data_IF_252835225109
#
_entry.id   IF_252835225109
#
_cell.length_a   1.000
_cell.length_b   1.000
_cell.length_c   1.000
_cell.angle_alpha   90.00
_cell.angle_beta   90.00
_cell.angle_gamma   90.00
#
_symmetry.space_group_name_H-M   'P 1'
#
loop_
_entity.id
_entity.type
_entity.pdbx_description
1 polymer ?
#
# COMPACT_ATOMS: atom_id res chain seq x y z
N UNK A 1 8.25 -11.40 19.51
CA UNK A 1 6.60 -11.12 18.33
C UNK A 1 6.78 -12.37 17.44
N UNK A 2 6.04 -13.67 17.32
CA UNK A 2 6.58 -14.68 16.42
C UNK A 2 5.99 -14.02 15.47
N UNK A 3 6.73 -14.54 13.91
CA UNK A 3 6.54 -14.51 12.68
C UNK A 3 5.57 -14.36 12.00
N UNK A 4 4.87 -15.52 12.48
CA UNK A 4 3.60 -15.87 12.04
C UNK A 4 2.22 -14.96 12.51
N UNK A 5 2.37 -14.34 13.51
CA UNK A 5 1.42 -13.30 14.10
C UNK A 5 1.40 -11.72 13.05
N UNK A 6 2.90 -11.32 12.84
CA UNK A 6 3.09 -10.26 11.98
C UNK A 6 2.88 -10.60 10.87
N UNK A 7 2.80 -11.74 10.23
CA UNK A 7 2.47 -12.28 8.61
C UNK A 7 0.53 -11.58 8.74
N UNK A 8 0.39 -12.63 9.77
CA UNK A 8 -1.42 -12.88 9.70
C UNK A 8 -1.80 -11.17 9.92
N UNK A 9 -1.48 -9.99 11.12
CA UNK A 9 -1.62 -8.79 11.20
C UNK A 9 -1.51 -8.14 9.76
N UNK A 10 -0.04 -7.98 9.15
CA UNK A 10 0.51 -7.69 7.81
C UNK A 10 -0.81 -7.64 6.75
N UNK A 11 -1.53 -9.14 6.93
CA UNK A 11 -2.72 -9.07 5.48
C UNK A 11 -3.85 -8.93 6.10
N UNK A 12 -4.61 -9.30 7.52
CA UNK A 12 -5.35 -8.08 7.90
C UNK A 12 -5.79 -6.81 7.55
N UNK A 13 -4.44 -5.63 7.56
CA UNK A 13 -4.44 -4.76 7.49
C UNK A 13 -4.36 -4.46 5.80
N UNK A 14 -3.73 -5.45 5.02
CA UNK A 14 -3.59 -5.16 3.08
C UNK A 14 -5.34 -5.50 2.88
N UNK A 15 -5.63 -6.31 3.71
CA UNK A 15 -7.03 -6.03 2.96
C UNK A 15 -8.16 -5.06 3.47
N UNK A 16 -8.08 -4.84 5.03
CA UNK A 16 -8.81 -3.35 5.17
C UNK A 16 -8.13 -2.23 4.46
N UNK A 17 -6.60 -1.86 4.02
CA UNK A 17 -5.89 -0.69 2.80
C UNK A 17 -6.89 -1.27 1.57
N UNK A 18 -7.19 -2.55 1.21
CA UNK A 18 -8.29 -2.82 -0.32
C UNK A 18 -9.61 -2.32 0.39
N UNK A 19 -10.45 -2.53 1.18
CA UNK A 19 -11.77 -1.74 1.38
C UNK A 19 -11.78 -1.20 1.35
N UNK A 20 -10.77 0.21 2.20
CA UNK A 20 -11.02 1.26 2.45
C UNK A 20 -10.44 1.90 1.29
N UNK A 21 -9.76 1.83 0.22
CA UNK A 21 -9.34 2.18 -1.34
C UNK A 21 -10.91 2.08 -2.02
N UNK A 22 -11.27 1.01 -1.72
CA UNK A 22 -12.78 0.94 -2.56
C UNK A 22 -14.22 1.98 -2.27
N UNK A 23 -13.70 1.83 -1.00
CA UNK A 23 -15.32 2.98 -0.09
C UNK A 23 -14.87 4.07 -0.50
N UNK A 24 -13.28 4.55 -0.92
CA UNK A 24 -12.84 5.75 -1.17
C UNK A 24 -13.05 6.41 -2.91
N UNK A 25 -13.81 4.73 -3.24
CA UNK A 25 -13.45 5.24 -5.47
C UNK A 25 -11.85 5.35 -5.80
N UNK A 26 -11.21 4.66 -4.89
CA UNK A 26 -9.47 4.36 -5.13
C UNK A 26 -9.31 3.54 -6.25
N UNK A 27 -10.05 2.29 -6.52
CA UNK A 27 -9.89 1.31 -7.30
C UNK A 27 -10.13 0.96 -8.64
N UNK A 28 -9.35 0.78 -9.39
CA UNK A 28 -9.97 0.95 -10.94
C UNK A 28 -10.13 -0.79 -11.48
N UNK A 29 -11.13 -0.90 -12.07
CA UNK A 29 -11.34 -2.19 -12.57
C UNK A 29 -10.55 -2.41 -13.92
N UNK A 30 -9.96 -1.89 -14.82
CA UNK A 30 -8.77 -1.90 -15.34
C UNK A 30 -7.00 -1.83 -15.25
N UNK A 31 -6.44 -2.41 -15.31
CA UNK A 31 -5.03 -2.08 -14.79
C UNK A 31 -3.95 -1.35 -15.92
N UNK A 32 -3.31 -0.10 -15.48
CA UNK A 32 -2.46 1.01 -16.51
C UNK A 32 -1.48 -0.49 -16.75
N UNK A 33 -0.90 0.13 -18.33
CA UNK A 33 -0.40 -0.09 -19.12
C UNK A 33 1.03 -1.68 -18.10
N UNK A 34 1.06 -1.82 -19.18
CA UNK A 34 2.32 -3.32 -18.69
C UNK A 34 4.22 -2.09 -18.50
N UNK A 35 3.66 -0.86 -19.52
CA UNK A 35 5.09 0.65 -19.27
C UNK A 35 4.90 0.89 -18.05
N UNK A 36 3.42 1.62 -17.44
CA UNK A 36 3.61 2.17 -16.49
C UNK A 36 3.61 1.58 -15.44
N UNK A 37 3.24 -0.12 -15.06
CA UNK A 37 3.78 -0.48 -13.89
C UNK A 37 5.25 -1.17 -13.60
N UNK A 38 5.70 -0.70 -14.89
CA UNK A 38 7.56 -1.11 -15.12
C UNK A 38 8.27 0.17 -14.54
N UNK A 39 7.76 1.03 -14.42
CA UNK A 39 8.81 2.22 -13.61
C UNK A 39 9.58 1.95 -12.60
N UNK A 40 11.11 2.59 -12.31
CA UNK A 40 12.16 2.28 -11.66
C UNK A 40 11.85 3.13 -10.74
N UNK A 41 11.32 4.43 -10.65
CA UNK A 41 11.04 5.29 -10.26
C UNK A 41 10.60 5.26 -8.78
N UNK A 42 10.75 6.01 -7.27
CA UNK A 42 9.79 5.35 -6.51
C UNK A 42 8.28 6.09 -6.52
N UNK A 43 7.86 5.18 -6.03
CA UNK A 43 5.96 5.04 -5.86
C UNK A 43 5.51 5.22 -7.52
N UNK A 44 6.64 4.81 -8.54
CA UNK A 44 6.10 5.11 -9.60
C UNK A 44 5.61 6.44 -10.30
N UNK A 45 5.58 7.53 -9.60
CA UNK A 45 5.08 9.26 -9.93
C UNK A 45 5.10 9.30 -10.64
N UNK A 46 6.25 9.00 -11.72
CA UNK A 46 6.14 9.30 -13.39
C UNK A 46 5.11 9.11 -14.47
N UNK A 47 4.77 8.04 -14.09
CA UNK A 47 3.61 7.08 -14.70
C UNK A 47 2.30 6.59 -14.33
N UNK A 48 2.39 6.56 -12.95
CA UNK A 48 1.08 6.16 -12.06
C UNK A 48 0.36 7.25 -10.68
N UNK A 49 -0.52 7.08 -11.14
CA UNK A 49 -1.04 8.07 -9.70
C UNK A 49 -0.69 7.01 -8.31
N UNK A 50 -1.06 7.83 -7.78
CA UNK A 50 -0.49 6.78 -5.86
C UNK A 50 -1.19 6.35 -5.69
N UNK A 51 -2.59 5.94 -5.96
CA UNK A 51 -3.42 4.88 -5.50
C UNK A 51 -3.52 4.15 -6.60
N UNK A 52 -3.16 3.92 -7.76
CA UNK A 52 -3.07 2.82 -8.82
C UNK A 52 -1.35 2.07 -8.19
N UNK A 53 -0.46 2.93 -7.62
CA UNK A 53 0.87 2.38 -7.44
C UNK A 53 0.30 1.24 -6.29
N UNK A 54 -0.24 1.83 -5.11
CA UNK A 54 -0.92 1.29 -4.19
C UNK A 54 -1.64 0.12 -4.60
N UNK A 55 -2.79 0.27 -5.54
CA UNK A 55 -3.31 -1.23 -5.92
C UNK A 55 -2.83 -1.97 -6.79
N UNK A 56 -1.68 -1.64 -7.85
CA UNK A 56 -1.31 -2.50 -8.41
C UNK A 56 0.03 -3.17 -8.38
N UNK A 57 0.77 -2.16 -7.50
CA UNK A 57 2.51 -2.73 -7.35
C UNK A 57 2.25 -2.96 -5.64
N UNK A 58 1.83 -2.38 -4.73
CA UNK A 58 2.23 -2.36 -3.42
C UNK A 58 1.39 -3.67 -2.92
N UNK A 59 -0.12 -3.70 -3.07
CA UNK A 59 -0.75 -4.80 -2.29
C UNK A 59 -0.79 -6.07 -2.99
N UNK A 60 -0.77 -6.10 -4.47
CA UNK A 60 0.18 -7.61 -4.64
C UNK A 60 1.56 -7.90 -4.39
N UNK A 61 2.54 -7.04 -4.11
CA UNK A 61 3.53 -7.36 -3.85
C UNK A 61 3.72 -7.66 -2.22
N UNK A 62 3.24 -7.21 -1.42
CA UNK A 62 2.92 -7.94 -0.27
C UNK A 62 2.35 -8.96 -0.19
N UNK A 63 0.82 -9.43 -0.41
CA UNK A 63 0.20 -10.57 -0.65
C UNK A 63 1.30 -11.48 -0.91
N UNK A 64 2.15 -11.54 -1.68
CA UNK A 64 2.93 -12.55 -2.99
C UNK A 64 4.05 -13.11 -1.69
N UNK A 65 4.52 -11.50 -1.18
CA UNK A 65 5.56 -11.86 -0.06
C UNK A 65 5.44 -12.83 1.09
N UNK A 66 3.38 -13.00 1.85
CA UNK A 66 3.31 -13.04 2.92
C UNK A 66 3.02 -14.61 2.41
N UNK A 67 2.46 -14.61 1.04
CA UNK A 67 1.76 -16.03 0.30
C UNK A 67 3.07 -17.01 0.23
N UNK A 68 4.05 -16.81 -0.56
CA UNK A 68 5.31 -17.36 -0.53
C UNK A 68 6.14 -17.27 0.00
N UNK A 69 6.04 -17.30 1.98
CA UNK A 69 6.52 -17.15 2.70
C UNK A 69 8.05 -16.25 2.39
N UNK A 70 8.13 -15.11 1.17
CA UNK A 70 9.72 -14.64 1.33
C UNK A 70 10.01 -12.98 2.27
N UNK A 71 10.82 -13.08 2.05
CA UNK A 71 11.46 -11.82 3.28
C UNK A 71 10.22 -11.12 2.56
N UNK A 72 9.66 -10.20 4.22
CA UNK A 72 9.09 -9.22 3.82
C UNK A 72 10.43 -7.29 3.88
N UNK A 73 9.82 -6.20 3.36
CA UNK A 73 10.81 -5.18 3.45
C UNK A 73 11.32 -4.98 5.14
N UNK A 74 12.23 -4.60 5.49
CA UNK A 74 12.82 -4.12 6.67
C UNK A 74 12.13 -2.42 7.36
N UNK A 75 11.63 -1.90 6.29
CA UNK A 75 11.09 -0.05 6.09
C UNK A 75 10.22 -0.53 5.70
N UNK A 76 9.18 0.11 6.02
CA UNK A 76 7.89 0.55 4.86
C UNK A 76 7.90 2.98 5.79
N UNK A 77 7.37 3.10 4.40
CA UNK A 77 7.53 4.73 4.37
C UNK A 77 6.19 5.17 3.63
N UNK A 78 5.21 4.37 3.11
CA UNK A 78 3.74 4.92 2.02
C UNK A 78 3.22 5.72 2.93
N UNK A 79 2.91 6.15 3.95
CA UNK A 79 1.84 7.14 4.60
C UNK A 79 1.94 8.37 4.49
N UNK A 80 3.24 8.98 4.45
CA UNK A 80 3.76 10.34 3.97
C UNK A 80 3.68 10.45 2.75
N UNK A 81 3.56 9.54 1.69
CA UNK A 81 3.77 9.81 0.54
C UNK A 81 1.80 10.04 -0.08
N UNK A 82 0.69 9.44 0.78
CA UNK A 82 -0.14 9.42 0.91
C UNK A 82 -0.95 10.57 0.77
N UNK A 83 0.25 11.18 2.22
CA UNK A 83 -0.94 12.48 3.00
C UNK A 83 0.12 13.97 1.74
N UNK A 84 0.94 13.58 1.08
CA UNK A 84 1.39 14.54 -0.44
C UNK A 84 0.27 14.40 -1.34
N UNK A 85 0.17 13.07 -1.75
CA UNK A 85 -0.89 12.79 -3.04
C UNK A 85 -1.94 13.28 -2.62
N UNK A 86 -2.55 13.31 -1.55
CA UNK A 86 -4.21 13.35 -1.31
C UNK A 86 -4.53 14.82 -0.76
N UNK A 87 -2.99 15.80 -0.23
CA UNK A 87 -3.05 16.88 0.27
C UNK A 87 -4.72 18.20 -0.31
N UNK A 88 -5.41 18.41 0.94
CA UNK A 88 -6.46 18.76 0.18
C UNK A 88 -8.06 18.21 -0.13
N UNK A 89 -7.64 16.79 0.18
CA UNK A 89 -8.55 15.69 0.24
C UNK A 89 -8.18 14.57 1.34
N UNK A 90 -7.71 14.92 2.50
CA UNK A 90 -7.78 14.48 3.25
C UNK A 90 -8.89 13.40 4.39
N UNK A 91 -9.73 14.48 4.39
CA UNK A 91 -11.11 14.16 5.03
C UNK A 91 -11.37 12.80 4.53
N UNK A 92 -11.75 12.67 2.89
CA UNK A 92 -12.41 12.00 2.02
C UNK A 92 -11.46 10.76 2.06
N UNK A 93 -10.08 10.59 2.15
CA UNK A 93 -8.72 9.76 2.22
C UNK A 93 -8.46 9.32 3.42
N UNK A 94 -9.02 9.81 4.76
CA UNK A 94 -8.24 9.79 6.25
C UNK A 94 -8.33 8.37 6.73
N UNK A 95 -9.09 6.88 6.01
CA UNK A 95 -9.07 5.89 6.39
C UNK A 95 -8.11 5.21 5.72
N UNK A 96 -8.10 5.09 4.50
CA UNK A 96 -7.06 4.97 3.51
C UNK A 96 -5.62 5.40 4.20
N UNK A 97 -5.30 6.39 4.72
CA UNK A 97 -4.38 6.78 5.19
C UNK A 97 -3.82 6.49 6.31
N UNK A 98 -4.88 6.43 7.82
CA UNK A 98 -4.85 5.64 8.82
C UNK A 98 -4.03 4.50 8.57
N UNK A 99 -4.80 3.75 7.71
CA UNK A 99 -4.28 2.09 7.54
C UNK A 99 -3.05 1.83 7.19
N UNK A 100 -2.74 2.58 5.96
CA UNK A 100 -1.26 2.58 5.39
C UNK A 100 -0.08 3.23 6.96
N UNK A 101 -0.47 4.13 7.61
CA UNK A 101 0.32 4.69 8.86
C UNK A 101 0.07 2.91 10.11
N UNK A 102 -0.64 2.73 9.88
CA UNK A 102 -0.89 0.96 10.97
C UNK A 102 0.33 -0.08 9.93
N UNK A 103 0.80 0.31 8.46
CA UNK A 103 1.42 -0.53 7.93
C UNK A 103 2.38 -0.26 8.47
N UNK A 104 2.94 1.06 8.19
CA UNK A 104 4.02 1.63 8.05
C UNK A 104 4.62 1.34 9.70
N UNK A 105 3.75 1.68 10.82
CA UNK A 105 4.32 1.30 12.08
C UNK A 105 4.61 0.05 12.21
N UNK A 106 4.19 -1.11 11.67
CA UNK A 106 4.43 -2.26 12.02
C UNK A 106 6.01 -2.30 11.26
N UNK A 107 6.47 -1.93 10.11
CA UNK A 107 8.08 -1.80 9.69
C UNK A 107 8.75 -0.75 10.96
N UNK A 108 8.25 0.20 11.64
CA UNK A 108 9.65 0.39 12.27
C UNK A 108 9.80 -0.03 13.31
N UNK A 109 11.18 -0.12 13.35
CA UNK A 109 11.94 -0.82 14.34
C UNK A 109 11.62 -0.33 15.83
N UNK A 110 11.11 -1.30 16.42
CA UNK A 110 11.04 -1.73 17.83
C UNK A 110 12.60 -0.91 18.65
#
# INVERSE_FOLDING_TARGET
MHSSDFKQQLSALIRELRDEMQGAELWDSKAPSQKALKSTQPFAYDTLEFYQWLQFIFIPNMKERIDKKKPLPNRLEVSPMAEEAWRGNWKERRQVILVLRKIDEMFKSA
#
